data_IF_420901977631
#
_entry.id   IF_420901977631
#
_cell.length_a   1.000
_cell.length_b   1.000
_cell.length_c   1.000
_cell.angle_alpha   90.00
_cell.angle_beta   90.00
_cell.angle_gamma   90.00
#
_symmetry.space_group_name_H-M   'P 1'
#
loop_
_entity.id
_entity.type
_entity.pdbx_description
1 polymer ?
#
# COMPACT_ATOMS: atom_id res chain seq x y z
N UNK A 1 -19.04 -5.39 -27.02
CA UNK A 1 -18.97 -3.93 -26.28
C UNK A 1 -18.44 -4.25 -25.28
N UNK A 2 -17.14 -3.36 -24.85
CA UNK A 2 -16.58 -3.56 -23.59
C UNK A 2 -16.51 -2.45 -23.00
N UNK A 3 -16.79 -2.31 -21.88
CA UNK A 3 -16.60 -1.08 -20.78
C UNK A 3 -16.51 -1.36 -19.37
N UNK A 4 -15.94 -0.36 -18.17
CA UNK A 4 -15.29 -0.53 -16.94
C UNK A 4 -16.53 -0.79 -16.14
N UNK A 5 -18.13 -0.39 -16.38
CA UNK A 5 -19.15 -0.41 -15.11
C UNK A 5 -19.95 -0.40 -16.75
N UNK A 6 -20.80 -1.75 -16.27
CA UNK A 6 -22.17 -2.22 -16.58
C UNK A 6 -23.32 -0.66 -17.18
N UNK A 7 -22.78 -0.36 -18.30
CA UNK A 7 -23.76 0.64 -19.41
C UNK A 7 -25.11 0.49 -19.11
N UNK A 8 -25.85 0.33 -17.96
CA UNK A 8 -27.20 -0.03 -17.98
C UNK A 8 -27.81 1.59 -18.35
N UNK A 9 -28.37 1.51 -19.67
CA UNK A 9 -29.94 1.66 -19.77
C UNK A 9 -30.78 1.37 -20.56
N UNK A 10 -31.59 1.59 -20.26
CA UNK A 10 -33.34 1.65 -21.31
C UNK A 10 -32.87 1.75 -22.67
N UNK A 11 -32.05 3.00 -23.34
CA UNK A 11 -31.97 2.89 -24.55
C UNK A 11 -30.97 1.62 -25.65
N UNK A 12 -30.14 0.92 -24.52
CA UNK A 12 -29.60 -0.30 -25.50
C UNK A 12 -30.29 -1.32 -25.45
N UNK A 13 -30.23 -1.79 -24.14
CA UNK A 13 -31.59 -3.09 -23.58
C UNK A 13 -32.61 -2.95 -24.23
N UNK A 14 -33.44 -2.12 -24.45
CA UNK A 14 -34.84 -2.47 -24.97
C UNK A 14 -34.94 -2.96 -26.19
N UNK A 15 -33.64 -2.82 -27.04
CA UNK A 15 -33.37 -2.94 -28.52
C UNK A 15 -32.49 -4.15 -28.65
N UNK A 16 -32.29 -4.87 -27.52
CA UNK A 16 -31.46 -5.97 -27.63
C UNK A 16 -31.85 -6.90 -26.67
N UNK A 17 -32.61 -7.66 -27.28
CA UNK A 17 -32.97 -8.81 -26.25
C UNK A 17 -31.73 -9.90 -25.84
N UNK A 18 -31.65 -10.61 -24.80
CA UNK A 18 -30.66 -11.88 -25.03
C UNK A 18 -29.33 -11.57 -24.81
N UNK A 19 -28.83 -10.06 -24.33
CA UNK A 19 -27.36 -10.02 -24.02
C UNK A 19 -27.00 -10.80 -23.37
N UNK A 20 -25.85 -11.61 -23.39
CA UNK A 20 -25.22 -12.34 -22.81
C UNK A 20 -23.95 -11.71 -22.08
N UNK A 21 -23.50 -10.90 -20.25
CA UNK A 21 -22.72 -10.20 -20.15
C UNK A 21 -21.46 -10.92 -19.14
N UNK A 22 -20.57 -10.71 -19.93
CA UNK A 22 -19.38 -11.27 -19.20
C UNK A 22 -18.52 -10.51 -18.09
N UNK A 23 -18.23 -10.84 -17.80
CA UNK A 23 -17.50 -9.87 -16.53
C UNK A 23 -16.08 -10.38 -16.12
N UNK A 24 -15.39 -9.64 -14.87
CA UNK A 24 -14.04 -10.55 -14.60
C UNK A 24 -14.18 -11.30 -13.79
N UNK A 25 -15.59 -11.74 -13.26
CA UNK A 25 -15.83 -12.87 -12.19
C UNK A 25 -15.94 -14.02 -12.62
N UNK A 26 -16.06 -13.91 -14.32
CA UNK A 26 -16.69 -15.45 -15.09
C UNK A 26 -15.22 -15.88 -16.06
N UNK A 27 -15.44 -17.16 -15.83
CA UNK A 27 -14.39 -18.01 -16.04
C UNK A 27 -14.14 -17.89 -17.91
N UNK A 28 -15.05 -17.39 -18.04
CA UNK A 28 -15.56 -17.30 -20.02
C UNK A 28 -14.31 -16.08 -20.17
N UNK A 29 -13.81 -15.82 -21.52
CA UNK A 29 -12.75 -15.19 -21.68
C UNK A 29 -11.69 -13.93 -21.28
N UNK A 30 -11.62 -15.08 -20.12
CA UNK A 30 -10.53 -14.39 -19.14
C UNK A 30 -9.15 -14.15 -19.73
N UNK A 31 -8.73 -14.62 -21.12
CA UNK A 31 -7.52 -14.64 -21.39
C UNK A 31 -7.27 -13.59 -22.42
N UNK A 32 -8.66 -12.74 -23.11
CA UNK A 32 -8.75 -12.14 -24.46
C UNK A 32 -8.84 -10.61 -23.59
N UNK A 33 -8.35 -10.44 -22.34
CA UNK A 33 -8.77 -8.62 -21.25
C UNK A 33 -7.68 -8.23 -21.07
N UNK A 34 -6.65 -9.04 -21.32
CA UNK A 34 -5.09 -9.39 -20.30
C UNK A 34 -4.12 -9.76 -21.62
N UNK A 35 -2.81 -9.43 -21.13
CA UNK A 35 -1.60 -10.46 -21.76
C UNK A 35 -1.72 -11.31 -20.56
N UNK A 36 -1.38 -12.69 -21.24
CA UNK A 36 -1.05 -13.60 -20.26
C UNK A 36 0.53 -13.78 -19.76
N UNK A 37 0.92 -14.77 -19.20
CA UNK A 37 2.26 -14.66 -18.55
C UNK A 37 3.25 -15.40 -19.90
N UNK A 38 2.40 -16.19 -20.76
CA UNK A 38 3.31 -16.86 -21.76
C UNK A 38 3.83 -16.00 -22.69
N UNK A 39 2.81 -14.82 -23.36
CA UNK A 39 2.92 -13.96 -23.97
C UNK A 39 3.85 -12.89 -23.38
N UNK A 40 3.90 -12.88 -22.08
CA UNK A 40 4.96 -11.48 -21.23
C UNK A 40 6.64 -12.43 -21.29
N UNK A 41 6.39 -13.07 -21.37
CA UNK A 41 7.85 -13.95 -20.88
C UNK A 41 8.18 -14.18 -22.16
N UNK A 42 7.73 -14.53 -23.49
CA UNK A 42 8.03 -14.52 -24.95
C UNK A 42 8.19 -12.85 -25.38
N UNK A 43 7.48 -11.59 -24.98
CA UNK A 43 7.77 -10.61 -25.46
C UNK A 43 9.55 -9.99 -24.67
N UNK A 44 9.47 -10.41 -23.42
CA UNK A 44 10.84 -9.83 -22.89
C UNK A 44 11.57 -10.78 -23.43
N UNK A 45 11.97 -11.51 -23.75
CA UNK A 45 13.09 -12.29 -24.39
C UNK A 45 12.84 -11.82 -26.34
N UNK A 46 12.05 -11.53 -27.01
CA UNK A 46 12.21 -11.04 -28.08
C UNK A 46 12.30 -9.38 -28.28
N UNK A 47 12.49 -8.88 -26.96
CA UNK A 47 12.50 -7.46 -26.90
C UNK A 47 14.01 -7.59 -26.22
N UNK A 48 14.54 -8.41 -25.45
CA UNK A 48 15.73 -8.91 -25.34
C UNK A 48 16.19 -7.81 -24.10
N UNK A 49 15.43 -7.98 -23.14
CA UNK A 49 15.24 -7.50 -21.89
C UNK A 49 16.22 -7.81 -20.32
N UNK A 50 16.87 -6.94 -20.15
CA UNK A 50 17.98 -7.60 -18.71
C UNK A 50 17.06 -7.65 -17.72
N UNK A 51 15.98 -8.23 -17.78
CA UNK A 51 15.13 -7.96 -16.20
C UNK A 51 14.78 -9.67 -16.03
N UNK A 52 14.57 -9.89 -14.70
CA UNK A 52 14.23 -10.69 -14.30
C UNK A 52 12.57 -11.23 -14.10
N UNK A 53 12.33 -11.98 -14.81
CA UNK A 53 10.64 -12.41 -14.81
C UNK A 53 10.07 -11.98 -13.68
N UNK A 54 10.34 -12.15 -12.54
CA UNK A 54 9.85 -11.87 -11.21
C UNK A 54 9.61 -10.72 -11.09
N UNK A 55 10.67 -9.14 -11.08
CA UNK A 55 10.42 -8.11 -11.46
C UNK A 55 8.97 -7.73 -12.48
N UNK A 56 9.27 -8.04 -13.28
CA UNK A 56 7.76 -7.38 -14.30
C UNK A 56 6.89 -8.33 -13.66
N UNK A 57 6.68 -9.50 -13.11
CA UNK A 57 5.57 -10.07 -12.50
C UNK A 57 5.03 -9.15 -11.31
N UNK A 58 5.91 -8.97 -10.04
CA UNK A 58 5.75 -8.12 -9.28
C UNK A 58 5.01 -6.76 -9.41
N UNK A 59 5.55 -6.12 -10.58
CA UNK A 59 5.33 -5.08 -11.12
C UNK A 59 3.95 -4.68 -11.44
N UNK A 60 3.52 -5.66 -12.69
CA UNK A 60 2.34 -5.58 -13.06
C UNK A 60 1.58 -7.12 -13.62
N UNK A 61 1.27 -8.35 -12.99
CA UNK A 61 0.97 -9.37 -12.71
C UNK A 61 -0.30 -8.40 -11.88
N UNK A 62 -0.73 -10.04 -12.00
CA UNK A 62 -1.82 -9.99 -10.12
C UNK A 62 -3.51 -9.60 -10.38
N UNK A 63 -3.97 -9.72 -11.65
CA UNK A 63 -5.13 -9.12 -11.95
C UNK A 63 -6.06 -10.44 -11.82
N UNK A 64 -6.80 -10.76 -10.99
CA UNK A 64 -7.09 -12.44 -11.58
C UNK A 64 -8.66 -12.47 -11.95
N UNK A 65 -9.15 -12.75 -13.35
CA UNK A 65 -10.10 -12.95 -14.25
C UNK A 65 -10.38 -14.32 -13.95
N UNK A 66 -11.86 -14.55 -13.56
CA UNK A 66 -12.28 -15.50 -13.70
C UNK A 66 -11.13 -16.48 -12.84
N UNK A 67 -10.69 -17.61 -13.21
CA UNK A 67 -9.61 -18.43 -12.52
C UNK A 67 -8.02 -17.95 -13.46
N UNK A 68 -7.75 -16.65 -14.29
CA UNK A 68 -6.54 -17.12 -14.76
C UNK A 68 -5.89 -15.30 -14.03
N UNK A 69 -4.81 -15.53 -13.66
CA UNK A 69 -3.97 -14.25 -13.87
C UNK A 69 -3.62 -13.54 -15.06
N UNK A 70 -3.39 -12.25 -15.26
CA UNK A 70 -2.97 -11.55 -16.67
C UNK A 70 -2.43 -10.45 -16.52
N UNK A 71 -1.70 -9.54 -16.94
CA UNK A 71 -0.70 -8.46 -16.82
C UNK A 71 -1.86 -7.44 -17.56
N UNK A 72 -1.87 -6.09 -17.08
CA UNK A 72 -2.62 -5.01 -17.94
C UNK A 72 -1.76 -4.78 -18.95
N UNK A 73 -2.36 -4.86 -20.21
CA UNK A 73 -1.69 -4.67 -21.38
C UNK A 73 -1.19 -3.27 -21.41
N UNK A 74 -1.48 -2.15 -21.54
CA UNK A 74 -1.07 -0.86 -21.13
C UNK A 74 0.56 -0.98 -20.54
N UNK A 75 0.16 -1.34 -19.44
CA UNK A 75 1.71 -1.79 -18.68
C UNK A 75 2.83 -1.87 -19.17
N UNK A 76 2.67 -3.45 -19.52
CA UNK A 76 3.59 -4.32 -20.42
C UNK A 76 3.82 -3.63 -21.77
N UNK A 77 3.10 -2.87 -22.80
CA UNK A 77 3.50 -2.08 -23.81
C UNK A 77 4.61 -0.77 -23.16
N UNK A 78 3.95 -0.53 -22.49
CA UNK A 78 4.80 0.95 -21.95
C UNK A 78 6.31 0.11 -21.59
N UNK A 79 6.08 -0.45 -20.79
CA UNK A 79 7.43 -1.36 -20.38
C UNK A 79 8.24 -1.74 -21.76
N UNK A 80 7.76 -2.41 -22.50
CA UNK A 80 8.53 -3.28 -23.22
C UNK A 80 9.25 -1.97 -24.41
N UNK A 81 8.36 -0.91 -24.50
CA UNK A 81 8.78 -0.23 -24.91
C UNK A 81 9.87 0.97 -24.18
N UNK A 82 9.79 1.24 -23.25
CA UNK A 82 10.90 2.04 -22.48
C UNK A 82 11.54 1.21 -21.61
N UNK A 83 11.98 -0.21 -21.43
CA UNK A 83 12.73 -0.98 -20.92
C UNK A 83 13.26 -0.75 -19.28
N UNK A 84 12.34 0.22 -18.59
CA UNK A 84 12.18 0.49 -16.96
C UNK A 84 10.98 0.53 -16.52
N UNK A 85 10.97 -0.06 -15.48
CA UNK A 85 9.88 -0.92 -14.64
C UNK A 85 9.13 0.91 -13.77
N UNK A 86 7.87 0.91 -13.91
CA UNK A 86 7.71 2.18 -13.59
C UNK A 86 5.94 2.55 -13.63
N UNK A 87 5.48 3.09 -12.83
CA UNK A 87 4.09 2.71 -13.07
C UNK A 87 3.57 3.84 -14.45
N UNK A 88 2.65 2.87 -14.86
CA UNK A 88 2.64 3.42 -16.43
C UNK A 88 1.15 3.80 -16.44
N UNK A 89 0.39 2.74 -16.13
CA UNK A 89 -1.36 2.83 -16.25
C UNK A 89 -1.98 3.86 -15.33
N UNK A 90 -1.39 3.78 -13.93
CA UNK A 90 -1.80 4.91 -13.24
C UNK A 90 -1.87 6.27 -13.29
N UNK A 91 -0.94 6.77 -14.10
CA UNK A 91 -0.65 8.11 -14.81
C UNK A 91 -1.39 8.39 -15.99
N UNK A 92 -2.64 7.86 -16.31
CA UNK A 92 -3.00 7.64 -17.36
C UNK A 92 -5.03 8.38 -17.37
N UNK A 93 -5.27 8.27 -16.09
CA UNK A 93 -6.38 8.53 -15.73
C UNK A 93 -6.46 9.29 -14.94
N UNK A 94 -7.44 10.63 -14.99
CA UNK A 94 -7.71 11.58 -14.43
C UNK A 94 -7.86 11.46 -12.85
N UNK A 95 -7.58 10.63 -12.09
CA UNK A 95 -7.61 10.51 -10.45
C UNK A 95 -8.74 11.38 -9.75
N UNK A 96 -9.09 12.61 -10.44
CA UNK A 96 -9.30 13.59 -9.93
C UNK A 96 -10.54 13.23 -9.28
N UNK A 97 -11.48 12.61 -9.70
CA UNK A 97 -12.87 12.29 -9.08
C UNK A 97 -12.72 11.07 -8.19
N UNK A 98 -11.81 10.66 -8.07
CA UNK A 98 -12.17 9.65 -7.50
C UNK A 98 -10.64 9.96 -6.10
N UNK A 99 -10.14 11.19 -5.79
CA UNK A 99 -9.52 11.73 -4.79
C UNK A 99 -10.62 12.27 -4.25
N UNK A 100 -11.69 13.26 -5.08
CA UNK A 100 -12.81 13.96 -4.43
C UNK A 100 -13.28 13.01 -3.78
N UNK A 101 -14.04 12.10 -4.12
CA UNK A 101 -14.82 11.18 -3.47
C UNK A 101 -14.34 10.62 -2.34
N UNK A 102 -13.03 10.26 -2.20
CA UNK A 102 -12.45 9.37 -1.07
C UNK A 102 -12.11 10.49 -0.19
N UNK A 103 -12.06 11.22 -0.19
CA UNK A 103 -11.73 12.74 0.45
C UNK A 103 -12.79 12.85 1.65
N UNK A 104 -14.22 12.41 0.86
CA UNK A 104 -15.27 12.72 1.39
C UNK A 104 -15.48 11.77 2.69
N UNK A 105 -14.79 10.38 2.16
CA UNK A 105 -14.82 9.26 2.83
C UNK A 105 -13.83 8.70 4.10
N UNK A 106 -12.69 9.47 4.03
CA UNK A 106 -11.53 9.56 4.49
C UNK A 106 -11.57 9.11 5.86
N UNK A 107 -12.25 9.29 6.83
CA UNK A 107 -12.73 8.19 7.86
C UNK A 107 -13.08 6.75 7.65
N UNK A 108 -13.99 6.94 6.97
CA UNK A 108 -14.85 5.19 6.74
C UNK A 108 -13.92 4.44 5.93
N UNK A 109 -13.26 4.81 5.33
CA UNK A 109 -12.39 4.00 4.33
C UNK A 109 -10.75 3.14 4.57
N UNK A 110 -10.70 4.28 5.98
CA UNK A 110 -9.19 4.37 6.47
C UNK A 110 -8.79 2.91 6.79
N UNK A 111 -9.50 2.22 7.66
CA UNK A 111 -9.03 0.75 7.62
C UNK A 111 -9.36 0.29 7.12
N UNK A 112 -10.07 -0.18 6.02
CA UNK A 112 -9.51 -0.84 4.61
C UNK A 112 -8.29 -0.12 3.73
N UNK A 113 -8.41 1.03 3.25
CA UNK A 113 -7.44 1.47 2.75
C UNK A 113 -6.10 1.07 3.44
N UNK A 114 -5.95 1.28 4.94
CA UNK A 114 -4.82 0.84 5.93
C UNK A 114 -4.68 -0.87 5.97
N UNK A 115 -5.49 -1.49 5.50
CA UNK A 115 -5.47 -3.38 5.42
C UNK A 115 -4.80 -3.32 3.96
N UNK A 116 -5.24 -3.06 2.71
CA UNK A 116 -4.62 -2.87 1.60
C UNK A 116 -3.16 -2.52 1.42
N UNK A 117 -2.97 -1.32 1.94
CA UNK A 117 -1.47 -0.53 1.86
C UNK A 117 -0.16 -1.89 2.94
N UNK A 118 -0.74 -2.76 3.39
CA UNK A 118 -0.11 -3.78 4.59
C UNK A 118 -0.27 -4.85 3.74
N UNK A 119 -0.75 -4.98 2.42
CA UNK A 119 -0.81 -6.03 0.71
C UNK A 119 -1.45 -6.86 2.08
N UNK A 120 -2.31 -6.87 2.57
CA UNK A 120 -3.55 -7.62 2.96
C UNK A 120 -4.94 -7.58 2.36
N UNK A 121 -5.64 -8.42 2.48
CA UNK A 121 -7.15 -8.41 1.90
C UNK A 121 -8.39 -7.79 2.42
N UNK A 122 -9.03 -6.97 2.08
CA UNK A 122 -10.33 -6.78 2.26
C UNK A 122 -11.42 -7.48 2.10
N UNK A 123 -12.56 -7.71 3.24
CA UNK A 123 -13.59 -8.50 2.38
C UNK A 123 -14.87 -7.06 1.96
N UNK A 124 -15.77 -7.55 0.88
CA UNK A 124 -16.34 -6.07 0.16
C UNK A 124 -17.22 -6.89 -0.22
N UNK A 125 -18.78 -6.54 -0.01
CA UNK A 125 -19.67 -7.33 -1.46
C UNK A 125 -19.41 -6.05 -2.69
N UNK A 126 -19.35 -6.94 -3.80
CA UNK A 126 -19.04 -6.80 -5.05
C UNK A 126 -20.83 -7.18 -5.90
N UNK A 127 -21.21 -6.31 -6.96
CA UNK A 127 -22.51 -5.75 -7.30
C UNK A 127 -22.15 -5.78 -8.85
N UNK A 128 -22.37 -6.63 -9.56
CA UNK A 128 -21.87 -6.52 -10.94
C UNK A 128 -22.87 -5.98 -11.75
N UNK A 129 -23.98 -5.61 -11.14
CA UNK A 129 -24.79 -4.67 -11.86
C UNK A 129 -24.57 -3.26 -11.28
N UNK A 130 -23.86 -2.94 -11.03
CA UNK A 130 -23.35 -1.29 -10.92
C UNK A 130 -23.37 -0.50 -11.86
N UNK A 131 -23.73 0.44 -12.09
CA UNK A 131 -24.06 1.36 -12.71
C UNK A 131 -23.72 2.93 -12.33
N UNK A 132 -23.07 3.68 -13.15
CA UNK A 132 -22.58 5.31 -13.00
C UNK A 132 -23.94 5.72 -11.41
N UNK A 133 -24.83 6.18 -12.14
CA UNK A 133 -25.73 6.66 -11.21
C UNK A 133 -26.01 5.96 -9.93
N UNK A 134 -25.78 4.90 -9.89
CA UNK A 134 -25.67 3.86 -8.52
C UNK A 134 -24.29 4.88 -7.16
N UNK A 135 -23.24 4.87 -8.03
CA UNK A 135 -22.20 5.63 -7.48
C UNK A 135 -22.64 6.47 -6.29
N UNK A 136 -22.94 7.85 -6.93
CA UNK A 136 -23.63 9.01 -6.43
C UNK A 136 -24.48 8.41 -5.28
N UNK A 137 -25.47 7.51 -5.14
CA UNK A 137 -26.24 7.34 -4.17
C UNK A 137 -25.55 7.19 -3.17
N UNK A 138 -25.05 5.81 -3.07
CA UNK A 138 -24.05 5.07 -2.41
C UNK A 138 -22.86 5.25 -2.13
N UNK A 139 -21.91 6.31 -2.32
CA UNK A 139 -20.59 6.63 -2.85
C UNK A 139 -19.65 5.14 -1.67
N UNK A 140 -20.09 5.35 -0.49
CA UNK A 140 -18.80 4.78 0.39
C UNK A 140 -19.13 3.14 0.51
N UNK A 141 -19.85 2.70 0.11
CA UNK A 141 -20.71 1.57 -0.12
C UNK A 141 -19.86 1.08 -2.05
N UNK A 142 -19.91 1.80 -2.23
CA UNK A 142 -19.71 1.55 -4.16
C UNK A 142 -18.43 1.74 -4.29
N UNK A 143 -17.24 2.49 -3.72
CA UNK A 143 -16.19 3.11 -3.94
C UNK A 143 -15.18 1.32 -3.98
N UNK A 144 -15.49 0.46 -3.50
CA UNK A 144 -14.64 -1.20 -3.62
C UNK A 144 -15.28 -1.46 -4.75
N UNK A 145 -16.53 -1.46 -5.42
CA UNK A 145 -17.46 -1.55 -6.32
C UNK A 145 -15.99 -1.31 -7.51
N UNK A 146 -16.35 -0.20 -7.61
CA UNK A 146 -15.55 1.13 -8.49
C UNK A 146 -14.14 0.69 -8.99
N UNK A 147 -13.50 0.27 -7.57
CA UNK A 147 -12.02 0.20 -7.44
C UNK A 147 -11.91 -1.45 -8.42
N UNK A 148 -12.93 -2.22 -8.15
CA UNK A 148 -12.75 -3.74 -8.68
C UNK A 148 -12.68 -3.68 -10.01
N UNK A 149 -13.81 -2.97 -10.38
CA UNK A 149 -13.92 -3.03 -12.35
C UNK A 149 -13.24 -1.57 -12.78
N UNK A 150 -12.54 -1.11 -11.81
CA UNK A 150 -11.96 -0.32 -12.56
C UNK A 150 -10.11 -0.72 -12.54
N UNK A 151 -10.04 -2.05 -12.23
CA UNK A 151 -8.78 -2.80 -12.17
C UNK A 151 -8.07 -2.15 -10.60
N UNK A 152 -8.13 -1.13 -10.13
CA UNK A 152 -7.24 -0.91 -8.67
C UNK A 152 -7.66 -2.26 -7.81
N UNK A 153 -8.27 -2.74 -8.19
CA UNK A 153 -8.30 -4.04 -6.96
C UNK A 153 -8.30 -4.85 -7.81
N UNK A 154 -8.28 -6.01 -7.05
CA UNK A 154 -8.68 -7.58 -7.83
C UNK A 154 -9.01 -8.63 -6.53
N UNK A 155 -9.28 -9.56 -7.33
CA UNK A 155 -9.84 -10.66 -6.17
C UNK A 155 -8.20 -11.61 -5.85
N UNK A 156 -8.53 -11.08 -3.96
CA UNK A 156 -7.42 -12.13 -3.78
C UNK A 156 -7.44 -14.06 -3.90
N UNK A 157 -8.40 -14.01 -4.45
CA UNK A 157 -9.08 -15.85 -3.92
C UNK A 157 -10.09 -16.04 -5.28
N UNK A 158 -10.03 -17.05 -6.19
CA UNK A 158 -10.94 -17.52 -6.99
C UNK A 158 -12.83 -17.27 -6.85
N UNK A 159 -13.68 -16.58 -7.40
CA UNK A 159 -14.91 -15.97 -6.69
C UNK A 159 -15.21 -17.51 -6.57
N UNK A 160 -16.22 -17.36 -5.39
CA UNK A 160 -16.93 -18.45 -5.05
C UNK A 160 -18.72 -17.97 -5.12
N UNK A 161 -19.62 -18.26 -5.87
CA UNK A 161 -20.92 -17.81 -5.86
C UNK A 161 -21.99 -17.81 -5.15
N UNK A 162 -21.44 -18.78 -3.94
CA UNK A 162 -22.08 -19.30 -2.70
C UNK A 162 -21.41 -18.20 -1.59
N UNK A 163 -20.38 -17.18 -1.66
CA UNK A 163 -19.85 -16.45 -1.19
C UNK A 163 -21.03 -14.62 -1.54
N UNK A 164 -21.19 -13.97 0.04
CA UNK A 164 -22.10 -12.68 -0.52
C UNK A 164 -21.13 -11.49 -0.87
N UNK A 165 -19.62 -12.17 -0.31
CA UNK A 165 -18.92 -11.18 -0.43
C UNK A 165 -17.18 -11.60 -0.44
N UNK A 166 -16.64 -10.87 -1.53
CA UNK A 166 -15.02 -11.10 -2.13
C UNK A 166 -13.91 -10.75 -1.55
N UNK A 167 -13.21 -11.99 -1.41
CA UNK A 167 -11.82 -11.00 -0.86
C UNK A 167 -10.90 -9.99 -1.65
N UNK A 168 -10.84 -8.53 -2.04
CA UNK A 168 -10.28 -8.24 -2.66
C UNK A 168 -8.23 -7.29 -2.29
N UNK A 169 -7.82 -7.47 -2.78
CA UNK A 169 -6.21 -6.56 -2.61
C UNK A 169 -5.92 -6.08 -3.52
N UNK A 170 -4.74 -5.19 -3.75
CA UNK A 170 -3.96 -4.43 -4.42
C UNK A 170 -3.55 -5.40 -5.37
N UNK A 171 -3.51 -5.57 -6.52
CA UNK A 171 -3.15 -6.28 -7.90
C UNK A 171 -1.40 -6.60 -7.69
N UNK A 172 -0.84 -5.24 -7.60
CA UNK A 172 0.75 -5.29 -7.90
C UNK A 172 1.08 -3.77 -7.76
N UNK A 173 2.47 -3.98 -7.82
CA UNK A 173 3.30 -2.71 -7.18
C UNK A 173 3.46 -1.58 -7.72
N UNK A 174 2.82 -1.76 -9.24
CA UNK A 174 2.06 -0.24 -9.68
C UNK A 174 1.14 0.53 -8.91
N UNK A 175 0.14 -0.44 -8.46
CA UNK A 175 -1.19 0.07 -8.08
C UNK A 175 -0.65 0.42 -6.34
N UNK A 176 -0.37 -0.23 -5.93
CA UNK A 176 0.43 -0.15 -4.68
C UNK A 176 1.02 1.52 -4.49
N UNK A 177 1.85 1.74 -5.34
CA UNK A 177 2.51 2.97 -5.16
C UNK A 177 1.57 4.19 -5.20
N UNK A 178 0.74 4.04 -5.94
CA UNK A 178 -0.70 4.65 -6.49
C UNK A 178 -1.66 5.08 -5.74
N UNK A 179 -1.70 3.94 -4.57
CA UNK A 179 -2.42 3.74 -3.30
C UNK A 179 -2.15 4.53 -2.32
N UNK A 180 -0.67 4.29 -2.08
CA UNK A 180 0.32 5.33 -1.20
C UNK A 180 0.27 6.53 -1.35
N UNK A 181 0.39 7.05 -2.62
CA UNK A 181 0.40 8.17 -2.66
C UNK A 181 -0.86 8.99 -2.73
N UNK A 182 -2.33 8.31 -3.23
CA UNK A 182 -3.28 8.68 -2.08
C UNK A 182 -4.07 8.44 -1.31
N UNK A 183 -3.27 7.90 -0.53
CA UNK A 183 -3.33 7.85 0.89
C UNK A 183 -2.86 9.08 1.95
N UNK A 184 -1.36 9.25 1.66
CA UNK A 184 -0.46 10.56 1.69
C UNK A 184 -1.16 11.60 1.30
N UNK A 185 -2.20 11.80 -0.05
CA UNK A 185 -2.89 13.09 -0.08
C UNK A 185 -4.11 13.19 0.63
N UNK A 186 -4.71 12.29 1.05
CA UNK A 186 -5.62 12.09 1.62
C UNK A 186 -5.49 12.62 3.10
N UNK A 187 -4.66 12.19 3.92
CA UNK A 187 -4.54 11.80 4.71
C UNK A 187 -3.91 13.12 5.55
N UNK A 188 -2.63 13.60 4.38
CA UNK A 188 -1.72 14.73 4.89
C UNK A 188 -1.76 15.75 3.98
N UNK A 189 -2.01 16.67 4.26
CA UNK A 189 -1.90 17.84 3.46
C UNK A 189 -0.58 18.36 3.60
N UNK A 190 0.26 18.09 3.86
CA UNK A 190 1.86 19.24 3.64
C UNK A 190 2.73 17.89 3.01
N UNK A 191 2.50 17.94 2.03
CA UNK A 191 3.71 17.41 1.42
C UNK A 191 5.24 17.58 1.86
N UNK A 192 5.68 18.92 2.15
CA UNK A 192 7.11 19.07 2.41
C UNK A 192 7.33 18.83 3.70
N UNK A 193 6.32 18.85 4.52
CA UNK A 193 7.32 18.00 6.43
C UNK A 193 7.90 16.39 5.59
N UNK A 194 6.46 15.71 4.43
CA UNK A 194 7.12 14.35 4.31
C UNK A 194 8.24 14.43 4.04
N UNK A 195 8.61 15.36 3.06
CA UNK A 195 10.17 15.41 2.62
C UNK A 195 11.44 15.36 3.81
N UNK A 196 11.44 16.45 4.40
CA UNK A 196 11.92 16.72 5.56
C UNK A 196 11.97 15.67 6.37
N UNK A 197 10.98 14.89 7.05
CA UNK A 197 10.78 13.71 7.85
C UNK A 197 12.08 12.69 7.06
N UNK A 198 11.55 12.35 5.99
CA UNK A 198 12.60 11.20 5.12
C UNK A 198 13.77 11.53 4.77
N UNK A 199 14.31 12.85 4.69
CA UNK A 199 15.72 13.52 4.73
C UNK A 199 16.24 13.22 6.28
N UNK A 200 15.39 13.85 7.29
CA UNK A 200 16.07 13.04 8.58
C UNK A 200 16.11 11.79 8.61
N UNK A 201 15.44 11.30 8.21
CA UNK A 201 15.54 9.34 8.55
C UNK A 201 16.64 8.73 7.93
N UNK A 202 17.14 9.19 6.68
CA UNK A 202 18.18 8.81 5.42
C UNK A 202 19.37 9.98 6.29
N UNK A 203 19.29 11.19 6.97
CA UNK A 203 21.08 11.33 7.56
C UNK A 203 20.83 10.55 9.15
N UNK A 204 20.03 10.00 9.62
CA UNK A 204 20.37 8.95 10.83
C UNK A 204 19.37 10.46 12.09
N UNK A 205 19.78 11.70 11.79
CA UNK A 205 19.03 12.95 12.53
C UNK A 205 17.50 12.70 13.44
N UNK A 206 17.54 11.73 14.90
CA UNK A 206 16.60 11.22 15.31
C UNK A 206 15.66 12.93 16.07
N UNK A 207 16.42 13.69 16.84
CA UNK A 207 15.79 14.72 16.82
C UNK A 207 15.21 15.54 15.80
N UNK A 208 16.11 15.38 14.96
CA UNK A 208 14.54 16.45 13.25
C UNK A 208 13.57 15.36 13.27
N UNK A 209 13.63 14.61 13.15
CA UNK A 209 13.00 13.24 12.51
C UNK A 209 11.81 13.21 13.81
N UNK A 210 12.39 13.10 14.93
CA UNK A 210 11.38 12.89 16.03
C UNK A 210 10.24 14.52 15.75
N UNK A 211 10.77 15.77 15.91
CA UNK A 211 10.19 16.85 15.52
C UNK A 211 9.30 17.01 14.26
N UNK A 212 9.70 16.65 13.36
CA UNK A 212 8.98 17.15 12.07
C UNK A 212 7.61 15.78 12.08
N UNK A 213 7.61 14.58 12.58
CA UNK A 213 7.34 13.28 13.14
C UNK A 213 6.20 14.00 13.53
N UNK A 214 6.03 14.48 15.01
CA UNK A 214 5.25 15.11 15.58
C UNK A 214 4.67 16.43 15.20
N UNK A 215 4.90 17.68 14.19
CA UNK A 215 4.18 18.19 13.80
C UNK A 215 3.08 17.66 12.65
N UNK A 216 3.33 16.72 11.77
CA UNK A 216 2.49 15.92 11.12
C UNK A 216 1.39 15.24 12.11
N UNK A 217 1.68 14.87 12.72
CA UNK A 217 0.62 14.21 14.10
C UNK A 217 -0.66 15.58 14.45
N UNK A 218 0.48 16.54 14.88
CA UNK A 218 -0.43 17.39 15.61
C UNK A 218 -1.28 18.23 14.32
N UNK A 219 -0.92 18.23 13.49
CA UNK A 219 -2.06 18.89 12.26
C UNK A 219 -2.85 18.22 11.57
N UNK A 220 -2.78 17.09 11.58
CA UNK A 220 -3.92 15.97 11.51
C UNK A 220 -5.01 15.66 12.17
N UNK A 221 -5.24 16.26 13.23
CA UNK A 221 -6.19 16.42 14.35
C UNK A 221 -7.40 15.10 14.18
N UNK A 222 -8.00 15.25 12.71
CA UNK A 222 -9.06 14.69 12.86
C UNK A 222 -9.16 13.02 13.20
N UNK A 223 -7.96 12.83 12.39
CA UNK A 223 -7.51 11.58 11.99
C UNK A 223 -7.09 10.59 13.52
N UNK A 224 -6.29 11.32 14.83
CA UNK A 224 -6.15 10.51 15.66
C UNK A 224 -7.26 10.27 17.01
N UNK A 225 -8.63 10.88 16.37
CA UNK A 225 -9.89 11.09 17.19
C UNK A 225 -10.58 9.54 17.27
N UNK A 226 -10.43 8.93 16.08
CA UNK A 226 -10.99 7.21 16.25
C UNK A 226 -10.28 6.68 17.49
N UNK A 227 -10.78 6.74 18.68
CA UNK A 227 -11.30 5.56 18.75
C UNK A 227 -11.18 4.62 19.18
N UNK A 228 -10.56 3.55 19.50
CA UNK A 228 -10.41 1.87 19.68
C UNK A 228 -8.99 1.22 18.79
N UNK A 229 -9.68 -0.12 18.79
CA UNK A 229 -8.67 -1.11 18.50
C UNK A 229 -7.53 -1.48 16.77
N UNK A 230 -8.12 0.23 16.67
CA UNK A 230 -7.41 0.48 15.17
C UNK A 230 -6.37 1.21 15.22
N UNK A 231 -6.10 1.88 16.32
CA UNK A 231 -5.23 2.45 16.84
C UNK A 231 -3.18 1.92 15.84
N UNK A 232 -2.99 0.78 16.20
CA UNK A 232 -1.82 0.30 15.48
C UNK A 232 -1.88 0.24 13.91
N UNK A 233 -2.60 -0.82 13.52
CA UNK A 233 -3.42 -0.27 11.48
C UNK A 233 -2.98 1.12 11.37
N UNK A 234 -3.61 2.39 11.93
CA UNK A 234 -2.74 3.35 11.37
C UNK A 234 -1.34 4.17 11.82
N UNK A 235 -1.02 3.67 12.44
CA UNK A 235 0.65 4.10 12.83
C UNK A 235 1.05 3.32 11.70
N UNK A 236 1.03 2.04 11.96
CA UNK A 236 1.75 1.04 10.87
C UNK A 236 1.36 1.76 9.11
N UNK A 237 0.23 1.95 8.93
CA UNK A 237 -0.23 2.38 7.51
C UNK A 237 0.35 3.84 7.46
N UNK A 238 0.22 4.78 8.19
CA UNK A 238 1.43 6.14 8.28
C UNK A 238 3.02 5.24 8.06
N UNK A 239 3.53 5.41 8.90
CA UNK A 239 4.90 4.91 8.44
C UNK A 239 4.94 4.48 7.31
N UNK A 240 4.29 3.39 6.73
CA UNK A 240 4.39 2.59 5.71
C UNK A 240 4.07 3.74 4.36
N UNK A 241 3.25 4.76 4.76
CA UNK A 241 3.54 6.17 3.51
C UNK A 241 4.38 6.93 3.74
N UNK A 242 4.83 6.89 4.89
CA UNK A 242 6.26 7.90 4.75
C UNK A 242 7.25 7.01 4.23
N UNK A 243 7.49 6.13 4.53
CA UNK A 243 8.88 5.20 3.93
C UNK A 243 8.92 4.93 3.10
N UNK A 244 7.46 4.26 1.98
CA UNK A 244 7.29 3.88 0.10
C UNK A 244 8.06 5.31 0.03
N UNK A 245 8.04 6.69 0.22
CA UNK A 245 8.68 7.97 -0.47
C UNK A 245 10.13 7.34 -0.96
N UNK A 246 10.89 6.59 -0.07
CA UNK A 246 12.63 5.78 -0.06
C UNK A 246 12.24 5.19 -1.10
N UNK A 247 11.59 4.15 -1.68
CA UNK A 247 11.44 3.11 -2.33
C UNK A 247 12.38 3.34 -3.65
N UNK A 248 12.55 4.49 -4.17
CA UNK A 248 13.58 4.60 -5.31
C UNK A 248 15.20 4.29 -4.56
N UNK A 249 15.33 4.21 -3.32
CA UNK A 249 16.71 4.44 -2.85
C UNK A 249 16.57 3.12 -2.68
N UNK A 250 15.62 2.48 -1.69
CA UNK A 250 15.25 0.92 -0.67
C UNK A 250 14.49 0.14 -1.30
N UNK A 251 15.14 -0.57 -1.17
CA UNK A 251 13.74 -1.92 -1.02
C UNK A 251 13.44 -1.76 0.40
N UNK A 252 11.93 -1.58 0.54
CA UNK A 252 11.11 -1.72 1.57
C UNK A 252 10.51 -3.05 1.52
N UNK A 253 10.73 -3.37 3.08
CA UNK A 253 10.09 -4.76 3.45
C UNK A 253 8.86 -3.87 4.50
N UNK A 254 7.79 -4.27 4.61
CA UNK A 254 6.51 -4.53 5.94
C UNK A 254 6.34 -5.60 6.72
N UNK A 255 6.09 -5.78 7.79
CA UNK A 255 5.72 -6.80 8.44
C UNK A 255 5.79 -8.47 8.40
N UNK A 256 7.60 -8.51 7.48
CA UNK A 256 7.64 -9.89 6.86
C UNK A 256 8.69 -10.80 8.29
N UNK A 257 8.45 -11.99 8.12
CA UNK A 257 9.99 -12.45 8.98
C UNK A 257 11.90 -11.99 8.78
N UNK A 258 12.38 -11.81 9.69
CA UNK A 258 13.26 -11.92 9.92
C UNK A 258 14.02 -12.95 11.72
N UNK A 259 15.05 -13.44 11.16
CA UNK A 259 15.42 -14.19 12.75
C UNK A 259 14.51 -15.11 13.41
N UNK A 260 14.45 -14.37 14.58
CA UNK A 260 13.18 -14.86 14.93
C UNK A 260 11.73 -14.56 15.35
N UNK A 261 11.66 -13.46 14.35
CA UNK A 261 10.18 -13.28 14.81
C UNK A 261 9.80 -12.42 13.59
N UNK A 262 8.98 -11.48 13.50
CA UNK A 262 8.48 -10.06 12.31
C UNK A 262 8.74 -9.19 12.94
N UNK A 263 9.71 -8.01 11.95
CA UNK A 263 9.99 -6.86 12.15
C UNK A 263 8.35 -6.40 11.28
N UNK A 264 8.32 -4.97 11.72
CA UNK A 264 7.76 -3.91 11.29
C UNK A 264 7.91 -3.69 9.95
N UNK A 265 8.93 -2.67 9.79
CA UNK A 265 9.61 -2.11 8.54
C UNK A 265 11.28 -2.57 8.36
N UNK A 266 11.36 -2.53 7.70
CA UNK A 266 12.98 -3.03 6.87
C UNK A 266 13.47 -2.27 5.79
N UNK A 267 14.36 -1.11 5.62
CA UNK A 267 14.77 -0.97 4.67
C UNK A 267 16.12 -1.34 4.00
N UNK A 268 16.15 -2.02 2.90
CA UNK A 268 17.54 -2.03 2.50
C UNK A 268 18.03 -1.59 1.04
N UNK A 269 19.14 -1.01 1.12
CA UNK A 269 19.55 0.14 -0.33
C UNK A 269 19.88 -0.96 -1.27
N UNK A 270 18.82 -0.18 -2.55
CA UNK A 270 19.06 -1.05 -3.55
C UNK A 270 20.64 -0.72 -4.21
N UNK A 271 21.08 0.29 -3.78
CA UNK A 271 22.48 0.13 -4.42
C UNK A 271 23.80 0.66 -3.35
N UNK A 272 24.20 -0.55 -2.62
CA UNK A 272 25.14 -0.74 -1.33
C UNK A 272 26.27 -0.20 -1.53
N UNK A 273 26.58 0.45 -3.14
CA UNK A 273 27.72 1.61 -3.48
C UNK A 273 27.66 2.80 -3.17
N UNK A 274 25.98 3.31 -3.42
CA UNK A 274 25.49 4.71 -3.37
C UNK A 274 25.25 4.86 -1.78
N UNK A 275 24.85 3.53 -1.31
CA UNK A 275 24.23 3.85 0.14
C UNK A 275 24.45 3.15 1.37
N UNK A 276 25.18 2.56 2.02
CA UNK A 276 25.60 1.60 2.87
C UNK A 276 24.98 1.31 4.02
N UNK A 277 24.01 1.80 4.75
CA UNK A 277 23.03 2.35 5.80
C UNK A 277 21.84 1.26 5.55
N UNK A 278 21.17 0.54 6.16
CA UNK A 278 20.13 -0.27 6.31
C UNK A 278 18.93 -0.11 7.45
N UNK A 279 18.18 -0.04 7.22
CA UNK A 279 16.99 0.71 8.57
C UNK A 279 16.07 -0.55 8.36
N UNK A 280 16.06 -0.46 10.10
CA UNK A 280 15.16 -1.22 11.08
C UNK A 280 14.44 -0.14 11.86
N UNK A 281 12.84 -0.02 11.34
CA UNK A 281 12.14 0.30 12.13
C UNK A 281 11.01 -0.57 13.24
N UNK A 282 11.42 -0.55 14.23
CA UNK A 282 9.90 -1.00 15.24
C UNK A 282 9.02 -0.01 15.79
N UNK A 283 7.78 -0.62 15.44
CA UNK A 283 6.80 0.12 16.34
C UNK A 283 6.29 -0.19 17.77
N UNK A 284 5.97 0.64 18.81
CA UNK A 284 5.14 -0.06 20.00
C UNK A 284 3.77 1.47 19.57
N UNK A 285 3.03 0.64 20.60
CA UNK A 285 1.67 1.72 20.60
C UNK A 285 1.11 1.30 21.84
N UNK A 286 1.35 2.96 22.95
CA UNK A 286 0.95 3.02 24.05
C UNK A 286 -0.53 3.22 24.14
N UNK A 287 -1.26 2.13 24.75
CA UNK A 287 -2.70 2.31 25.69
C UNK A 287 -2.61 2.68 26.95
N UNK A 288 -3.24 3.89 26.95
CA UNK A 288 -3.48 4.46 28.61
C UNK A 288 -5.18 4.83 28.44
N UNK A 289 -5.25 3.86 29.09
CA UNK A 289 -6.71 4.38 29.97
C UNK A 289 -7.31 5.16 30.81
N UNK A 290 -5.96 5.92 30.86
CA UNK A 290 -6.10 7.07 32.54
C UNK A 290 -5.39 8.02 31.71
N UNK A 291 -6.28 9.18 32.02
CA UNK A 291 -4.88 10.36 31.78
C UNK A 291 -3.96 10.80 32.60
N UNK A 292 -2.76 10.67 31.89
CA UNK A 292 -1.60 10.49 32.27
C UNK A 292 -1.26 11.82 31.85
N UNK A 293 -0.60 12.34 32.77
CA UNK A 293 0.33 13.83 32.42
C UNK A 293 1.51 13.58 31.49
N UNK A 294 1.79 15.09 30.70
CA UNK A 294 2.58 15.36 29.98
C UNK A 294 4.27 14.57 30.60
N UNK A 295 4.46 14.43 31.73
CA UNK A 295 5.66 13.54 32.20
C UNK A 295 5.50 12.05 32.33
N UNK A 296 4.51 11.74 32.54
CA UNK A 296 4.28 10.46 32.72
C UNK A 296 4.28 10.08 31.42
N UNK A 297 3.55 9.98 30.36
CA UNK A 297 3.46 10.56 28.79
C UNK A 297 5.01 10.53 28.34
N UNK A 298 5.36 11.25 28.59
CA UNK A 298 7.23 11.38 27.95
C UNK A 298 7.64 9.76 28.24
N UNK A 299 8.05 9.64 29.74
CA UNK A 299 8.49 8.53 30.44
C UNK A 299 8.08 6.80 29.77
N UNK A 300 6.88 6.96 29.33
CA UNK A 300 6.16 5.89 28.46
C UNK A 300 6.23 5.31 27.77
N UNK A 301 6.36 6.49 26.69
CA UNK A 301 7.00 6.74 24.98
C UNK A 301 8.44 6.05 25.34
N UNK A 302 9.20 6.78 26.29
CA UNK A 302 11.07 6.51 26.24
C UNK A 302 10.92 4.65 26.38
N UNK A 303 10.22 4.52 27.29
CA UNK A 303 10.01 3.42 27.87
C UNK A 303 9.99 2.17 26.58
N UNK A 304 8.55 2.47 26.30
CA UNK A 304 8.47 1.45 24.58
C UNK A 304 9.50 1.65 23.79
N UNK A 305 10.31 3.02 23.42
CA UNK A 305 11.04 2.75 22.73
C UNK A 305 12.29 2.09 22.65
N UNK A 306 12.82 1.96 24.17
CA UNK A 306 13.72 0.64 24.48
C UNK A 306 13.17 -0.45 24.44
N UNK A 307 11.93 -0.71 24.70
CA UNK A 307 11.27 -2.17 24.66
C UNK A 307 11.56 -2.27 22.48
N UNK A 308 11.15 -1.61 22.01
CA UNK A 308 11.21 -1.67 20.23
C UNK A 308 12.70 -2.13 19.91
N UNK A 309 13.50 -1.24 20.59
CA UNK A 309 14.92 -1.52 20.19
C UNK A 309 15.78 -2.94 20.31
N UNK A 310 15.09 -3.40 21.97
CA UNK A 310 15.52 -4.31 22.35
C UNK A 310 14.73 -5.85 21.39
N UNK A 311 13.50 -5.73 21.11
CA UNK A 311 12.71 -6.59 20.04
C UNK A 311 14.17 -6.86 18.97
N UNK A 312 13.73 -5.40 18.27
CA UNK A 312 15.18 -5.87 17.08
C UNK A 312 16.74 -6.48 17.49
N UNK A 313 17.07 -6.34 18.56
CA UNK A 313 18.12 -7.34 18.85
C UNK A 313 17.75 -8.74 19.44
N UNK A 314 17.18 -8.81 20.33
CA UNK A 314 16.99 -10.28 20.59
C UNK A 314 15.68 -11.18 19.59
N UNK A 315 15.23 -10.59 18.75
CA UNK A 315 15.04 -11.47 17.55
C UNK A 315 15.39 -10.99 16.03
N UNK A 316 16.97 -10.63 15.95
CA UNK A 316 18.04 -10.60 15.26
C UNK A 316 17.34 -10.30 14.12
N UNK A 317 16.93 -9.58 14.05
CA UNK A 317 16.34 -8.81 12.49
C UNK A 317 17.07 -7.94 11.65
N UNK A 318 18.29 -7.35 11.87
CA UNK A 318 19.61 -7.44 11.29
C UNK A 318 20.06 -8.68 10.68
N UNK A 319 19.71 -9.99 10.87
CA UNK A 319 20.12 -10.51 10.25
C UNK A 319 19.79 -10.80 8.10
N UNK A 320 18.79 -10.39 8.32
CA UNK A 320 18.44 -10.14 6.46
C UNK A 320 19.43 -8.98 6.24
N UNK A 321 19.55 -7.69 6.84
CA UNK A 321 20.48 -6.77 6.49
C UNK A 321 21.96 -7.19 6.10
N UNK A 322 22.41 -8.18 7.06
CA UNK A 322 23.63 -8.44 7.20
C UNK A 322 24.13 -9.69 6.46
N UNK A 323 23.23 -10.36 6.16
CA UNK A 323 22.92 -11.83 5.36
C UNK A 323 23.20 -11.04 3.44
N UNK A 324 22.59 -9.75 3.32
CA UNK A 324 22.38 -9.22 2.36
C UNK A 324 23.93 -8.22 1.83
N UNK A 325 24.89 -8.27 2.91
CA UNK A 325 26.10 -7.48 2.94
C UNK A 325 26.04 -6.34 3.60
N UNK A 326 25.31 -5.72 3.84
CA UNK A 326 24.51 -4.87 4.90
C UNK A 326 25.34 -4.67 6.34
N UNK A 327 26.10 -3.84 6.44
CA UNK A 327 26.91 -4.00 8.43
C UNK A 327 26.32 -2.71 8.66
N UNK A 328 26.70 -1.26 7.98
CA UNK A 328 25.98 -0.71 8.65
C UNK A 328 24.27 -0.50 9.15
N UNK A 329 23.73 -0.43 10.00
CA UNK A 329 22.57 -0.33 10.09
C UNK A 329 21.85 0.68 11.58
N UNK A 330 20.91 1.19 11.01
CA UNK A 330 19.90 2.31 11.93
C UNK A 330 19.04 0.98 12.40
N UNK A 331 19.16 1.32 13.98
CA UNK A 331 17.61 0.90 14.82
C UNK A 331 17.24 1.76 14.72
N UNK A 332 15.73 1.97 14.94
CA UNK A 332 15.24 2.65 15.15
C UNK A 332 13.99 2.31 16.23
N UNK A 333 13.56 2.49 17.11
CA UNK A 333 12.14 2.36 18.15
C UNK A 333 11.78 3.43 17.90
N UNK A 334 10.04 3.26 17.75
CA UNK A 334 9.37 4.07 17.62
C UNK A 334 8.30 3.85 18.60
N UNK A 335 7.73 4.78 19.28
CA UNK A 335 6.59 4.48 20.18
C UNK A 335 5.65 5.83 20.14
N UNK A 336 4.05 5.46 19.83
CA UNK A 336 2.83 6.58 19.71
C UNK A 336 2.45 6.49 20.74
N UNK A 337 1.63 7.52 21.36
CA UNK A 337 0.42 7.66 22.01
C UNK A 337 -0.35 8.97 21.67
N UNK A 338 -1.65 8.58 20.94
CA UNK A 338 -2.08 9.59 20.08
C UNK A 338 -1.69 10.68 19.03
N UNK A 339 -1.16 11.92 19.28
CA UNK A 339 -0.55 12.32 18.49
C UNK A 339 1.04 12.50 18.97
N UNK A 340 1.36 11.98 20.21
CA UNK A 340 2.70 11.95 20.70
C UNK A 340 3.35 11.38 19.94
N UNK A 341 4.85 11.58 19.46
CA UNK A 341 5.50 10.48 18.96
C UNK A 341 6.87 10.08 20.05
N UNK A 342 7.60 9.29 20.39
CA UNK A 342 9.06 9.31 20.84
C UNK A 342 9.69 8.65 19.67
N UNK A 343 11.22 8.56 19.40
CA UNK A 343 11.88 8.19 18.70
C UNK A 343 13.47 7.98 19.31
N UNK A 344 13.80 7.13 19.13
CA UNK A 344 15.19 6.53 19.50
C UNK A 344 16.34 5.60 18.36
N UNK A 345 17.16 6.35 18.04
CA UNK A 345 18.27 5.99 16.83
C UNK A 345 19.42 5.18 17.91
N UNK A 346 19.89 3.89 17.13
CA UNK A 346 20.98 3.41 17.77
C UNK A 346 21.30 2.82 16.46
N UNK A 347 22.92 3.03 16.18
CA UNK A 347 23.81 2.50 15.05
C UNK A 347 24.08 1.23 15.37
N UNK A 348 24.19 0.06 14.46
CA UNK A 348 24.49 -1.16 14.84
C UNK A 348 26.14 -1.05 14.76
N UNK A 349 27.04 -1.72 15.90
CA UNK A 349 28.11 -1.72 15.29
C UNK A 349 28.86 -3.51 14.40
#
# INVERSE_FOLDING_TARGET
>A
MTGILRVAKENIFSGLNNLEVHTILDNEFTEYFGITEEEVNQAVKDFDLEYELEDVQKWYNGYLFGDRKVYNPWSIVNFLKRKKLKPYWVNTSGNELIKLYLRKLKNEIFDDFSQLLNKKSISKRINDNMIFENLEANFSKNIWNLFFHSGYLTLAEEYDENRNDVSLKIPNEEILRMFSEMFIDLYFENYDIFLEVTEALKKGDAEKFKRELNKILLENVGIFDVGGIYKEQFYHGFMLGLVIMLKNEYEISFNNFAGKGRYDLLLKPKNIEKRKEGIILELKIVNSSQKLSENEIQKELEKECDIALKQIEEKKYSSVLKNAGIDNILKIGLAFLGKEVEVKFEKGK
#
